data_IF_918695181208
#
_entry.id   IF_918695181208
#
_cell.length_a   1.000
_cell.length_b   1.000
_cell.length_c   1.000
_cell.angle_alpha   90.00
_cell.angle_beta   90.00
_cell.angle_gamma   90.00
#
_symmetry.space_group_name_H-M   'P 1'
#
loop_
_entity.id
_entity.type
_entity.pdbx_description
1 polymer ?
#
# COMPACT_ATOMS: atom_id res chain seq x y z
N UNK A 1 -9.07 13.09 -7.60
CA UNK A 1 -10.33 12.98 -6.39
C UNK A 1 -11.08 11.91 -6.68
N UNK A 2 -12.06 12.02 -7.92
CA UNK A 2 -12.89 11.07 -8.49
C UNK A 2 -12.47 9.44 -8.63
N UNK A 3 -11.13 9.36 -8.83
CA UNK A 3 -10.24 8.15 -9.24
C UNK A 3 -9.72 7.71 -8.09
N UNK A 4 -9.78 8.21 -6.83
CA UNK A 4 -9.28 7.87 -5.15
C UNK A 4 -10.48 7.57 -4.93
N UNK A 5 -11.76 7.90 -4.97
CA UNK A 5 -13.03 7.25 -4.64
C UNK A 5 -13.12 6.09 -5.16
N UNK A 6 -12.99 5.89 -6.55
CA UNK A 6 -13.74 4.48 -6.97
C UNK A 6 -12.04 3.67 -6.62
N UNK A 7 -11.20 3.82 -5.98
CA UNK A 7 -9.83 2.91 -6.38
C UNK A 7 -10.29 2.89 -4.66
N UNK A 8 -10.51 2.92 -3.73
CA UNK A 8 -10.60 2.99 -2.58
C UNK A 8 -12.10 1.44 -2.54
N UNK A 9 -13.12 1.57 -2.84
CA UNK A 9 -14.45 0.90 -3.54
C UNK A 9 -13.59 -0.85 -2.82
N UNK A 10 -14.64 -1.86 -2.81
CA UNK A 10 -14.12 -2.80 -2.35
C UNK A 10 -13.86 -3.53 -4.16
N UNK A 11 -14.16 -3.63 -4.80
CA UNK A 11 -14.31 -3.97 -5.91
C UNK A 11 -13.00 -3.83 -7.03
N UNK A 12 -12.33 -2.76 -6.11
CA UNK A 12 -11.04 -2.07 -6.75
C UNK A 12 -9.62 -2.43 -5.39
N UNK A 13 -9.66 -1.59 -4.77
CA UNK A 13 -8.49 -1.25 -3.66
C UNK A 13 -9.01 -2.18 -2.44
N UNK A 14 -10.12 -2.01 -2.08
CA UNK A 14 -10.81 -2.27 -0.98
C UNK A 14 -10.51 -1.66 0.41
N UNK A 15 -9.88 -0.37 0.01
CA UNK A 15 -8.84 0.48 1.30
C UNK A 15 -9.96 0.69 2.33
N UNK A 16 -9.36 0.31 3.72
CA UNK A 16 -10.08 1.07 4.71
C UNK A 16 -9.51 1.45 6.12
N UNK A 17 -10.01 2.11 6.65
CA UNK A 17 -9.03 2.68 8.30
C UNK A 17 -8.47 1.41 8.99
N UNK A 18 -8.54 0.17 8.93
CA UNK A 18 -7.78 -0.94 9.23
C UNK A 18 -6.75 -1.44 8.36
N UNK A 19 -6.63 -0.84 6.60
CA UNK A 19 -5.31 -1.08 6.11
C UNK A 19 -4.04 -0.19 6.62
N UNK A 20 -2.54 -0.94 6.64
CA UNK A 20 -1.83 -0.16 6.02
C UNK A 20 -1.17 -0.29 5.20
N UNK A 21 -0.71 0.46 4.30
CA UNK A 21 -0.22 0.69 3.09
C UNK A 21 0.91 0.92 2.78
N UNK A 22 1.66 0.64 2.16
CA UNK A 22 3.30 0.74 2.42
C UNK A 22 3.47 0.85 0.44
N UNK A 23 3.54 1.92 0.11
CA UNK A 23 3.64 2.52 -1.30
C UNK A 23 5.40 2.09 -1.64
N UNK A 24 5.78 0.84 -2.27
CA UNK A 24 7.29 0.66 -2.84
C UNK A 24 7.36 1.75 -3.93
N UNK A 25 6.09 1.56 -4.99
CA UNK A 25 6.42 2.23 -6.02
C UNK A 25 6.37 4.05 -5.58
N UNK A 26 7.78 4.56 -6.46
CA UNK A 26 8.22 5.86 -5.88
C UNK A 26 6.91 7.63 -6.11
N UNK A 27 6.72 8.43 -5.16
CA UNK A 27 5.67 8.86 -5.23
C UNK A 27 5.73 9.79 -6.43
N UNK A 28 6.67 9.83 -7.17
CA UNK A 28 7.16 10.93 -8.78
C UNK A 28 6.85 10.53 -9.40
N UNK A 29 6.36 8.98 -9.53
CA UNK A 29 5.74 8.09 -10.09
C UNK A 29 4.34 8.25 -10.18
N UNK A 30 3.58 8.71 -11.06
CA UNK A 30 2.06 8.87 -10.88
C UNK A 30 1.46 9.09 -9.62
N UNK A 31 2.47 9.57 -9.00
CA UNK A 31 1.87 9.60 -7.81
C UNK A 31 1.12 8.66 -6.58
N UNK A 32 2.14 7.31 -6.67
CA UNK A 32 2.38 6.17 -6.45
C UNK A 32 0.78 5.72 -6.69
N UNK A 33 0.53 5.85 -7.48
CA UNK A 33 -1.38 5.50 -8.03
C UNK A 33 -2.38 6.07 -7.04
N UNK A 34 -2.02 6.77 -6.43
CA UNK A 34 -3.06 7.55 -5.69
C UNK A 34 -2.91 7.06 -4.36
N UNK A 35 -1.98 6.24 -4.06
CA UNK A 35 -2.24 5.32 -2.68
C UNK A 35 -2.24 6.22 -1.28
N UNK A 36 -1.46 7.13 -1.61
CA UNK A 36 -1.05 8.17 -0.28
C UNK A 36 -2.63 9.21 -0.03
N UNK A 37 -3.11 9.18 -1.46
CA UNK A 37 -4.72 9.65 -1.35
C UNK A 37 -5.31 8.98 -1.27
N UNK A 38 -5.69 7.74 -1.12
CA UNK A 38 -6.74 6.84 -0.76
C UNK A 38 -6.45 6.38 0.79
N UNK A 39 -5.07 6.47 0.94
CA UNK A 39 -4.83 6.21 2.52
C UNK A 39 -5.49 7.42 3.41
N UNK A 40 -4.96 8.52 3.05
CA UNK A 40 -5.40 9.79 3.63
C UNK A 40 -7.26 9.77 3.84
N UNK A 41 -8.01 9.56 2.60
CA UNK A 41 -9.40 9.37 2.62
C UNK A 41 -9.83 8.07 3.08
N UNK A 42 -9.19 7.41 3.79
CA UNK A 42 -9.92 6.41 4.29
C UNK A 42 -9.70 6.18 5.75
N UNK A 43 -8.44 7.01 6.02
CA UNK A 43 -7.75 6.54 7.19
C UNK A 43 -6.96 5.68 7.65
N UNK A 44 -6.23 5.27 6.87
CA UNK A 44 -5.48 4.05 6.41
C UNK A 44 -4.64 4.60 7.15
N UNK A 45 -3.23 3.66 7.95
CA UNK A 45 -1.75 3.86 8.13
C UNK A 45 -0.82 3.86 6.89
N UNK A 46 -0.20 4.53 6.76
CA UNK A 46 0.65 4.80 5.86
C UNK A 46 2.42 4.67 6.24
N UNK A 47 3.17 4.00 5.74
CA UNK A 47 4.49 3.56 5.80
C UNK A 47 5.04 3.57 4.73
N UNK A 48 6.43 4.30 4.98
CA UNK A 48 6.93 4.48 3.75
C UNK A 48 8.69 3.97 3.73
N UNK A 49 9.04 2.89 2.40
CA UNK A 49 10.12 2.11 2.82
C UNK A 49 10.84 3.40 2.80
N UNK A 50 11.12 4.24 2.59
CA UNK A 50 12.46 4.71 2.71
C UNK A 50 13.19 4.85 1.31
N UNK A 51 15.12 4.33 1.45
CA UNK A 51 15.72 4.29 0.40
C UNK A 51 15.88 3.09 -0.25
N UNK A 52 16.00 2.22 0.95
CA UNK A 52 16.24 0.66 1.71
C UNK A 52 14.80 -0.24 0.90
N UNK A 53 15.08 -0.71 -0.42
CA UNK A 53 14.11 -1.30 -1.22
C UNK A 53 14.72 -2.48 -1.70
N UNK A 54 15.81 -2.98 -1.01
CA UNK A 54 15.76 -5.05 -0.69
C UNK A 54 14.88 -5.68 -0.37
N UNK A 55 14.37 -6.67 -0.98
CA UNK A 55 13.63 -7.38 -0.38
C UNK A 55 13.92 -8.09 1.35
N UNK A 56 14.83 -7.86 1.99
CA UNK A 56 15.13 -8.27 3.19
C UNK A 56 14.69 -6.80 3.94
N UNK A 57 15.18 -5.71 3.66
CA UNK A 57 14.48 -4.73 4.85
C UNK A 57 13.25 -4.58 4.37
N UNK A 58 12.45 -4.78 3.11
CA UNK A 58 11.13 -4.27 2.86
C UNK A 58 10.34 -5.56 3.46
N UNK A 59 10.89 -6.75 3.71
CA UNK A 59 9.94 -8.25 4.56
C UNK A 59 10.10 -7.55 5.88
N UNK A 60 11.17 -7.02 6.77
CA UNK A 60 11.41 -6.47 7.76
C UNK A 60 10.31 -5.92 8.18
N UNK A 61 10.29 -4.47 7.21
CA UNK A 61 9.42 -3.65 7.37
C UNK A 61 7.94 -4.09 7.24
N UNK A 62 7.34 -5.39 6.42
CA UNK A 62 6.24 -5.91 6.19
C UNK A 62 5.67 -6.19 7.36
N UNK A 63 6.61 -7.03 7.94
CA UNK A 63 6.00 -7.83 9.52
C UNK A 63 6.05 -6.68 10.52
N UNK A 64 6.76 -5.79 10.65
CA UNK A 64 7.21 -4.54 11.71
C UNK A 64 5.96 -3.96 11.94
N UNK A 65 5.68 -3.20 10.38
CA UNK A 65 4.46 -2.84 10.09
C UNK A 65 2.86 -3.14 10.26
N UNK A 66 2.92 -4.92 10.24
CA UNK A 66 1.91 -5.76 9.90
C UNK A 66 1.29 -5.03 8.78
N UNK A 67 1.82 -4.78 7.49
CA UNK A 67 1.77 -3.78 6.18
C UNK A 67 0.29 -4.93 5.82
N UNK A 68 -0.74 -4.42 5.49
CA UNK A 68 -2.15 -5.12 4.96
C UNK A 68 -2.11 -4.59 3.52
N UNK A 69 -1.55 -3.76 2.92
CA UNK A 69 -1.50 -3.64 1.28
C UNK A 69 -0.25 -3.00 0.82
N UNK A 70 0.37 -4.05 0.17
CA UNK A 70 1.85 -3.54 -0.68
C UNK A 70 1.71 -3.42 -2.31
N UNK A 71 2.32 -2.72 -2.47
CA UNK A 71 2.18 -2.05 -4.31
C UNK A 71 3.85 -1.62 -4.58
N UNK A 72 4.16 -2.26 -5.32
CA UNK A 72 5.52 -2.85 -5.75
C UNK A 72 6.00 -2.86 -7.43
N UNK A 73 6.88 -2.82 -7.60
CA UNK A 73 7.28 -2.86 -9.18
C UNK A 73 8.03 -3.78 -9.39
N UNK A 74 7.60 -5.18 -10.52
CA UNK A 74 8.36 -6.19 -10.38
C UNK A 74 9.36 -6.12 -11.90
N UNK A 75 10.38 -5.97 -11.40
CA UNK A 75 11.53 -6.31 -12.44
C UNK A 75 11.03 -6.59 -14.24
N UNK A 76 10.70 -5.90 -15.13
CA UNK A 76 10.29 -6.61 -16.63
C UNK A 76 8.75 -6.90 -16.28
N UNK A 77 8.26 -6.68 -15.56
CA UNK A 77 7.19 -6.55 -15.52
C UNK A 77 5.84 -4.81 -15.44
N UNK A 78 5.36 -4.68 -16.13
CA UNK A 78 4.38 -2.80 -15.62
C UNK A 78 3.14 -3.57 -14.84
N UNK A 79 3.14 -5.41 -14.70
CA UNK A 79 2.18 -5.81 -13.18
C UNK A 79 2.59 -5.36 -12.27
N UNK A 80 1.51 -4.52 -11.38
CA UNK A 80 1.65 -4.31 -10.18
C UNK A 80 1.24 -5.32 -9.51
N UNK A 81 2.07 -6.18 -8.62
CA UNK A 81 1.40 -7.44 -7.76
C UNK A 81 0.74 -6.37 -6.27
N UNK A 82 -0.16 -6.81 -5.90
CA UNK A 82 -0.31 -6.00 -4.82
C UNK A 82 -0.80 -7.27 -3.80
N UNK A 83 -0.25 -7.63 -3.03
CA UNK A 83 -0.06 -8.14 -1.85
C UNK A 83 -1.07 -8.05 -0.69
N UNK A 84 -2.31 -8.75 -1.13
CA UNK A 84 -3.12 -8.25 0.66
C UNK A 84 -3.50 -9.44 1.42
N UNK A 85 -2.51 -8.80 2.37
CA UNK A 85 -2.87 -10.00 3.74
C UNK A 85 -4.14 -9.21 4.40
N UNK A 86 -4.80 -10.78 5.19
CA UNK A 86 -6.34 -9.99 6.18
C UNK A 86 -5.52 -9.34 6.89
N UNK A 87 -7.06 -8.11 6.92
CA UNK A 87 -6.10 -7.34 8.68
C UNK A 87 -5.82 -8.16 9.50
N UNK A 88 -4.95 -8.04 10.07
CA UNK A 88 -5.00 -8.79 11.49
C UNK A 88 -5.70 -7.86 12.37
N UNK A 89 -6.43 -8.58 13.66
CA UNK A 89 -7.39 -7.86 13.95
C UNK A 89 -6.33 -7.57 15.24
N UNK A 90 -5.26 -6.47 15.20
CA UNK A 90 -4.81 -5.49 16.31
C UNK A 90 -5.58 -4.27 16.60
N UNK A 91 -6.69 -4.21 17.26
CA UNK A 91 -8.05 -3.40 17.80
C UNK A 91 -8.72 -4.53 18.62
N UNK A 92 -7.89 -5.15 19.32
CA UNK A 92 -8.63 -5.51 21.12
C UNK A 92 -7.88 -4.79 22.03
#
# INVERSE_FOLDING_TARGET
MLHTYAAALPDALNCSARDVILPVVPMFHVNAWGLPYIACMVGAKLVFPGPALDGKSLYELLEAEQVTLLAFRLSGKACLVMLRKPASDSRA
#
